data_IF_941951274156
#
_entry.id   IF_941951274156
#
_cell.length_a   1.000
_cell.length_b   1.000
_cell.length_c   1.000
_cell.angle_alpha   90.00
_cell.angle_beta   90.00
_cell.angle_gamma   90.00
#
_symmetry.space_group_name_H-M   'P 1'
#
loop_
_entity.id
_entity.type
_entity.pdbx_description
1 polymer ?
#
# COMPACT_ATOMS: atom_id res chain seq x y z
N UNK A 1 47.56 -11.21 -19.10
CA UNK A 1 47.56 -12.43 -19.81
C UNK A 1 48.56 -13.59 -19.00
N UNK A 2 47.10 -14.34 -19.19
CA UNK A 2 47.39 -16.09 -18.76
C UNK A 2 45.31 -16.59 -18.44
N UNK A 3 45.53 -17.45 -19.10
CA UNK A 3 44.44 -18.27 -19.32
C UNK A 3 43.29 -18.94 -18.46
N UNK A 4 42.44 -19.63 -18.51
CA UNK A 4 41.50 -20.07 -17.24
C UNK A 4 41.73 -21.71 -17.61
N UNK A 5 41.09 -21.77 -16.38
CA UNK A 5 41.06 -23.27 -16.55
C UNK A 5 39.77 -23.49 -16.80
N UNK A 6 39.74 -24.59 -17.25
CA UNK A 6 38.18 -25.24 -18.17
C UNK A 6 38.08 -26.56 -17.26
N UNK A 7 37.11 -27.46 -16.53
CA UNK A 7 37.51 -28.67 -16.23
C UNK A 7 36.31 -29.47 -16.36
N UNK A 8 36.61 -30.28 -17.17
CA UNK A 8 35.32 -31.40 -18.07
C UNK A 8 35.34 -32.52 -17.57
N UNK A 9 33.81 -33.03 -16.57
CA UNK A 9 33.69 -34.15 -16.43
C UNK A 9 32.60 -34.76 -16.94
N UNK A 10 32.69 -35.50 -18.06
CA UNK A 10 33.11 -37.06 -18.07
C UNK A 10 31.72 -37.74 -17.65
N UNK A 11 31.07 -38.05 -18.52
CA UNK A 11 29.49 -38.89 -18.31
C UNK A 11 30.43 -40.56 -18.24
N UNK A 12 29.55 -41.04 -17.43
CA UNK A 12 29.88 -43.03 -17.97
C UNK A 12 28.40 -43.56 -17.70
N UNK A 13 28.21 -44.31 -18.55
CA UNK A 13 26.91 -44.83 -18.58
C UNK A 13 27.13 -46.02 -17.90
N UNK A 14 26.83 -47.02 -17.55
CA UNK A 14 26.40 -48.24 -16.44
C UNK A 14 25.06 -48.98 -16.62
N UNK A 15 24.94 -50.47 -16.67
CA UNK A 15 24.10 -51.27 -17.12
C UNK A 15 23.21 -51.54 -15.71
N UNK A 16 21.81 -51.67 -16.28
CA UNK A 16 20.69 -52.31 -16.05
C UNK A 16 21.25 -53.53 -14.96
N UNK A 17 20.44 -54.13 -13.98
CA UNK A 17 20.42 -55.68 -13.68
C UNK A 17 18.96 -56.11 -13.17
N UNK A 18 17.81 -56.91 -13.89
CA UNK A 18 16.48 -56.78 -13.19
C UNK A 18 16.16 -57.11 -12.57
N UNK A 19 14.76 -56.89 -12.17
CA UNK A 19 14.53 -57.93 -10.54
C UNK A 19 12.56 -57.62 -11.12
N UNK A 20 11.87 -58.45 -11.02
CA UNK A 20 10.52 -59.06 -11.30
C UNK A 20 9.34 -58.81 -10.28
N UNK A 21 9.34 -57.13 -10.25
CA UNK A 21 8.15 -57.03 -8.79
C UNK A 21 6.76 -57.83 -9.40
N UNK A 22 6.25 -58.33 -8.34
CA UNK A 22 4.73 -58.19 -8.57
C UNK A 22 3.72 -57.54 -9.06
N UNK A 23 2.48 -57.25 -9.70
CA UNK A 23 1.58 -55.97 -9.45
C UNK A 23 0.65 -56.10 -8.18
N UNK A 24 0.94 -54.95 -8.21
CA UNK A 24 0.16 -54.46 -7.14
C UNK A 24 -1.34 -53.86 -7.60
N UNK A 25 -2.22 -54.17 -6.83
CA UNK A 25 -3.51 -53.31 -7.66
C UNK A 25 -3.97 -52.02 -7.77
N UNK A 26 -4.13 -51.32 -9.12
CA UNK A 26 -4.32 -50.25 -9.50
C UNK A 26 -5.45 -49.60 -8.60
N UNK A 27 -5.24 -48.95 -7.63
CA UNK A 27 -5.84 -48.35 -7.20
C UNK A 27 -6.42 -47.43 -8.10
N UNK A 28 -8.13 -46.70 -8.51
CA UNK A 28 -8.12 -45.63 -9.16
C UNK A 28 -7.31 -44.39 -8.30
N UNK A 29 -7.08 -42.98 -9.30
CA UNK A 29 -6.70 -42.20 -8.72
C UNK A 29 -7.51 -40.97 -7.93
N UNK A 30 -6.92 -41.09 -6.54
CA UNK A 30 -8.20 -40.02 -5.58
C UNK A 30 -7.69 -38.91 -6.32
N UNK A 31 -8.53 -38.04 -6.78
CA UNK A 31 -8.19 -36.91 -7.37
C UNK A 31 -8.57 -36.26 -6.46
N UNK A 32 -7.11 -36.08 -5.25
CA UNK A 32 -7.45 -34.91 -4.48
C UNK A 32 -7.41 -33.33 -5.12
N UNK A 33 -8.78 -33.06 -5.25
CA UNK A 33 -8.72 -31.57 -5.34
C UNK A 33 -8.12 -30.66 -4.33
N UNK A 34 -7.09 -30.19 -4.72
CA UNK A 34 -6.19 -29.17 -3.73
C UNK A 34 -6.80 -28.33 -4.51
N UNK A 35 -7.89 -27.92 -3.46
CA UNK A 35 -8.22 -26.56 -3.06
C UNK A 35 -7.34 -25.48 -2.92
N UNK A 36 -6.72 -25.32 -3.04
CA UNK A 36 -5.84 -23.83 -3.02
C UNK A 36 -6.71 -22.78 -2.70
N UNK A 37 -7.31 -22.75 -1.08
CA UNK A 37 -8.11 -21.91 -0.63
C UNK A 37 -7.61 -20.39 -0.85
N UNK A 38 -7.92 -19.55 -1.70
CA UNK A 38 -7.39 -18.68 -2.05
C UNK A 38 -7.47 -17.83 -0.66
N UNK A 39 -6.10 -16.94 -0.74
CA UNK A 39 -6.11 -16.60 0.74
C UNK A 39 -7.42 -15.22 0.61
N UNK A 40 -8.17 -15.40 1.58
CA UNK A 40 -9.28 -13.94 1.88
C UNK A 40 -8.32 -12.89 2.10
N UNK A 41 -8.56 -11.99 1.70
CA UNK A 41 -7.24 -10.76 1.55
C UNK A 41 -7.86 -9.94 3.31
N UNK A 42 -9.49 -10.40 2.80
CA UNK A 42 -10.08 -9.74 3.99
C UNK A 42 -9.96 -8.09 3.71
N UNK A 43 -9.86 -7.75 2.53
CA UNK A 43 -9.22 -5.97 2.49
C UNK A 43 -10.29 -5.23 2.51
N UNK A 44 -11.36 -5.61 1.64
CA UNK A 44 -12.64 -4.33 2.05
C UNK A 44 -14.14 -4.97 2.52
N UNK A 45 -14.03 -3.87 3.44
CA UNK A 45 -15.61 -3.82 3.99
C UNK A 45 -16.12 -2.16 3.69
N UNK A 46 -17.39 -1.94 3.66
CA UNK A 46 -18.31 -1.09 3.49
C UNK A 46 -18.92 -0.44 4.84
N UNK A 47 -18.44 0.60 5.23
CA UNK A 47 -19.22 1.09 5.95
C UNK A 47 -19.79 2.60 5.87
N UNK A 48 -20.85 3.04 6.73
CA UNK A 48 -21.46 4.43 6.23
C UNK A 48 -21.12 5.19 7.54
N UNK A 49 -20.99 6.65 7.10
CA UNK A 49 -20.60 7.45 8.36
C UNK A 49 -21.87 7.40 9.18
N UNK A 50 -22.18 8.26 10.30
CA UNK A 50 -23.57 9.59 11.05
C UNK A 50 -24.04 9.96 10.09
N UNK A 51 -23.26 10.45 8.86
CA UNK A 51 -24.02 11.85 8.09
C UNK A 51 -24.20 11.05 6.97
N UNK A 52 -24.90 9.99 6.77
CA UNK A 52 -24.82 8.94 5.86
C UNK A 52 -23.93 8.67 4.33
N UNK A 53 -22.75 8.93 4.63
CA UNK A 53 -21.89 8.88 3.60
C UNK A 53 -21.59 7.55 3.45
N UNK A 54 -21.39 6.70 2.04
CA UNK A 54 -21.04 5.68 2.45
C UNK A 54 -19.24 5.44 2.11
N UNK A 55 -18.54 4.31 2.45
CA UNK A 55 -16.84 4.66 2.29
C UNK A 55 -16.72 2.71 2.05
N UNK A 56 -15.38 2.71 1.38
CA UNK A 56 -15.00 1.61 0.92
C UNK A 56 -13.77 1.78 2.04
N UNK A 57 -13.34 0.71 2.92
CA UNK A 57 -12.28 0.47 3.91
C UNK A 57 -11.62 -0.84 3.45
N UNK A 58 -10.42 -0.42 3.19
CA UNK A 58 -9.11 -1.14 3.09
C UNK A 58 -8.21 -1.39 4.46
N UNK A 59 -8.92 -2.20 5.00
CA UNK A 59 -7.65 -2.82 6.44
C UNK A 59 -6.88 -3.74 6.52
N UNK A 60 -5.67 -3.99 6.67
CA UNK A 60 -4.63 -4.90 6.30
C UNK A 60 -4.93 -5.90 7.07
N UNK A 61 -4.32 -7.34 6.58
CA UNK A 61 -4.93 -8.27 7.50
C UNK A 61 -3.58 -8.12 8.44
N UNK A 62 -3.57 -9.08 9.49
CA UNK A 62 -2.16 -9.37 10.80
C UNK A 62 -0.74 -9.60 10.03
N UNK A 63 -0.84 -10.09 9.07
CA UNK A 63 0.31 -10.38 7.85
C UNK A 63 0.24 -9.33 6.67
N UNK A 64 -0.42 -8.16 7.06
CA UNK A 64 0.43 -7.42 5.63
C UNK A 64 0.88 -6.28 6.45
N UNK A 65 2.07 -5.70 5.31
CA UNK A 65 3.09 -4.54 5.78
C UNK A 65 2.75 -3.01 4.86
N UNK A 66 3.14 -1.83 4.93
CA UNK A 66 2.58 -0.74 4.69
C UNK A 66 3.69 -0.38 3.99
N UNK A 67 3.86 -0.12 2.24
CA UNK A 67 5.20 0.37 2.10
C UNK A 67 4.67 1.66 0.35
N UNK A 68 5.75 2.69 0.75
CA UNK A 68 5.91 3.53 -0.01
C UNK A 68 6.79 3.10 -1.25
N UNK A 69 6.68 3.60 -2.62
CA UNK A 69 7.61 3.51 -3.90
C UNK A 69 7.12 4.55 -4.89
N UNK A 70 7.98 5.01 -5.51
CA UNK A 70 8.06 6.01 -6.77
C UNK A 70 7.22 4.85 -8.17
N UNK A 71 7.52 3.67 -7.88
CA UNK A 71 7.33 3.04 -9.27
C UNK A 71 6.01 2.39 -8.89
N UNK A 72 5.03 2.19 -9.88
CA UNK A 72 3.08 2.27 -9.65
C UNK A 72 3.93 0.42 -9.74
N UNK A 73 3.22 0.21 -8.47
CA UNK A 73 2.90 -1.59 -8.88
C UNK A 73 2.01 -1.96 -9.39
N UNK A 74 2.95 -3.23 -10.53
CA UNK A 74 2.25 -3.96 -11.00
C UNK A 74 1.29 -5.03 -10.54
N UNK A 75 0.08 -4.97 -11.12
CA UNK A 75 -1.13 -5.61 -10.92
C UNK A 75 -0.94 -7.23 -10.87
N UNK A 76 -0.46 -7.83 -12.18
CA UNK A 76 0.25 -8.89 -12.09
C UNK A 76 1.20 -9.27 -10.54
N UNK A 77 1.76 -8.83 -9.66
CA UNK A 77 2.52 -9.05 -8.50
C UNK A 77 1.58 -9.43 -7.72
N UNK A 78 1.31 -10.38 -7.20
CA UNK A 78 0.30 -11.79 -6.45
C UNK A 78 0.93 -10.66 -4.56
N UNK A 79 2.06 -10.53 -4.61
CA UNK A 79 2.55 -9.88 -3.03
C UNK A 79 1.80 -8.37 -3.03
N UNK A 80 1.02 -7.66 -3.77
CA UNK A 80 0.71 -6.08 -3.85
C UNK A 80 -0.42 -6.67 -3.44
N UNK A 81 -1.85 -6.04 -2.55
CA UNK A 81 -3.05 -6.34 -1.82
C UNK A 81 -3.54 -5.04 -2.24
N UNK A 82 -3.16 -4.24 -2.43
CA UNK A 82 -3.72 -2.59 -2.52
C UNK A 82 -2.64 -1.42 -3.01
N UNK A 83 -2.23 -1.13 -4.28
CA UNK A 83 -2.09 0.33 -4.49
C UNK A 83 -2.73 0.87 -4.82
N UNK A 84 -2.69 2.60 -4.12
CA UNK A 84 -3.34 4.02 -4.33
C UNK A 84 -2.11 4.72 -4.33
N UNK A 85 -2.86 5.48 -5.21
CA UNK A 85 -1.42 7.23 -5.27
C UNK A 85 -1.26 7.52 -3.96
N UNK A 86 -0.49 7.96 -3.52
CA UNK A 86 0.58 8.72 -2.19
C UNK A 86 -0.34 9.68 -1.96
N UNK A 87 0.61 11.02 -1.85
CA UNK A 87 0.53 12.66 -1.79
C UNK A 87 0.57 12.78 -3.58
N UNK A 88 0.51 14.05 -3.44
CA UNK A 88 0.22 14.49 -4.46
C UNK A 88 1.56 14.48 -5.49
N UNK A 89 1.13 14.88 -6.82
CA UNK A 89 2.10 14.71 -8.22
C UNK A 89 2.15 15.92 -8.71
N UNK A 90 3.04 16.85 -8.71
CA UNK A 90 3.46 18.12 -9.19
C UNK A 90 3.00 18.14 -10.17
N UNK A 91 2.77 18.92 -11.50
CA UNK A 91 3.07 19.53 -12.33
C UNK A 91 4.28 19.15 -13.67
N UNK A 92 5.54 18.78 -12.77
CA UNK A 92 6.86 18.25 -13.50
C UNK A 92 6.60 16.54 -13.47
N UNK A 93 5.52 15.71 -12.86
CA UNK A 93 5.56 14.52 -12.61
C UNK A 93 6.42 13.97 -11.35
N UNK A 94 6.88 15.01 -10.17
CA UNK A 94 7.55 14.61 -9.55
C UNK A 94 6.77 14.34 -7.91
N UNK A 95 6.99 14.15 -7.17
CA UNK A 95 6.50 13.63 -5.97
C UNK A 95 6.54 15.43 -5.04
N UNK A 96 5.27 15.69 -4.57
CA UNK A 96 5.38 16.98 -3.84
C UNK A 96 5.40 16.91 -2.46
N UNK A 97 5.85 17.78 -1.27
CA UNK A 97 6.32 17.83 -0.19
C UNK A 97 7.30 16.60 0.28
N UNK A 98 7.88 16.42 1.04
CA UNK A 98 9.01 15.99 1.48
C UNK A 98 8.56 14.15 1.34
N UNK A 99 9.48 13.87 0.40
CA UNK A 99 9.51 11.95 0.17
C UNK A 99 10.66 11.65 0.30
N UNK A 100 10.79 10.14 1.29
CA UNK A 100 11.70 9.51 1.45
C UNK A 100 11.55 8.09 1.92
N UNK A 101 12.28 7.37 0.66
CA UNK A 101 12.10 6.05 0.62
C UNK A 101 13.09 4.87 0.94
N UNK A 102 12.96 4.14 1.81
CA UNK A 102 13.81 3.07 2.11
C UNK A 102 15.43 4.08 3.17
N UNK A 103 15.00 5.16 3.10
CA UNK A 103 16.52 5.89 3.93
C UNK A 103 17.01 6.92 2.99
N UNK A 104 15.93 6.66 1.22
CA UNK A 104 16.66 7.56 0.56
C UNK A 104 15.81 8.82 0.10
N UNK A 105 16.26 10.06 0.50
CA UNK A 105 15.38 11.18 0.09
C UNK A 105 15.31 11.38 -1.11
N UNK A 106 13.67 11.34 -2.07
CA UNK A 106 13.31 11.63 -3.09
C UNK A 106 13.03 12.98 -3.91
N UNK A 107 12.52 13.38 -2.55
CA UNK A 107 12.06 14.65 -2.63
C UNK A 107 12.43 15.71 -1.30
N UNK A 108 12.61 16.70 -1.72
CA UNK A 108 13.45 17.20 -0.37
C UNK A 108 13.26 18.78 -0.09
N UNK A 109 12.09 19.39 -0.90
CA UNK A 109 10.90 20.45 -0.70
C UNK A 109 9.90 20.09 0.22
N UNK A 110 9.68 20.44 1.49
CA UNK A 110 8.43 20.22 2.11
C UNK A 110 7.79 21.46 1.53
N UNK A 111 6.16 20.95 1.97
CA UNK A 111 5.82 21.85 1.72
C UNK A 111 4.75 22.48 3.44
N UNK A 112 4.09 23.10 3.01
CA UNK A 112 2.99 24.13 4.21
C UNK A 112 2.02 22.81 5.01
N UNK A 113 2.13 21.65 4.57
CA UNK A 113 0.81 20.43 5.38
C UNK A 113 1.72 19.83 6.58
N UNK A 114 0.30 19.88 7.50
CA UNK A 114 0.73 19.55 9.10
C UNK A 114 1.54 18.47 9.39
N UNK A 115 0.83 17.09 8.00
CA UNK A 115 1.26 15.74 8.39
C UNK A 115 1.73 15.17 7.23
N UNK A 116 2.77 13.82 8.22
CA UNK A 116 3.70 12.71 7.29
C UNK A 116 3.26 11.42 7.77
N UNK A 117 2.97 10.42 7.18
CA UNK A 117 2.81 9.21 7.38
C UNK A 117 4.74 9.01 7.51
N UNK A 118 4.75 7.79 8.49
CA UNK A 118 6.42 7.17 8.81
C UNK A 118 6.20 6.22 8.76
N UNK A 119 7.28 5.32 8.18
CA UNK A 119 7.34 4.10 7.97
C UNK A 119 8.73 3.66 8.53
N UNK A 120 8.72 2.87 9.84
CA UNK A 120 10.34 2.69 10.15
C UNK A 120 9.98 1.33 10.87
N UNK A 121 10.76 0.23 10.37
CA UNK A 121 10.40 -1.10 11.05
C UNK A 121 9.05 -1.59 10.81
N UNK A 122 8.43 -1.40 9.59
CA UNK A 122 7.43 -1.68 9.36
C UNK A 122 6.75 -1.04 10.23
N UNK A 123 6.18 -0.43 11.13
CA UNK A 123 5.85 0.52 11.47
C UNK A 123 5.15 1.46 11.46
N UNK A 124 3.84 1.82 10.80
CA UNK A 124 3.64 2.90 10.53
C UNK A 124 3.28 3.97 11.53
N UNK A 125 3.57 5.31 11.49
CA UNK A 125 2.70 6.63 12.35
C UNK A 125 2.60 7.96 11.35
N UNK A 126 1.33 8.27 12.18
CA UNK A 126 0.92 9.07 11.19
C UNK A 126 1.19 10.44 12.64
N UNK A 127 2.47 11.34 11.92
CA UNK A 127 2.71 13.04 12.86
C UNK A 127 2.25 13.95 12.37
N UNK A 128 2.21 14.87 13.15
CA UNK A 128 1.84 16.01 13.33
C UNK A 128 2.89 17.14 13.05
N UNK A 129 3.56 18.01 11.93
CA UNK A 129 4.34 19.29 12.08
C UNK A 129 3.68 20.35 11.66
N UNK A 130 2.89 21.04 12.67
CA UNK A 130 2.49 22.07 12.56
C UNK A 130 2.92 23.42 11.36
N UNK A 131 4.21 24.07 11.63
CA UNK A 131 4.62 24.20 10.41
C UNK A 131 5.12 23.84 8.70
N UNK A 132 4.57 22.39 9.33
CA UNK A 132 5.54 21.81 8.22
C UNK A 132 6.66 21.58 7.96
N UNK A 133 7.52 21.69 8.92
CA UNK A 133 9.06 21.55 9.25
C UNK A 133 9.02 20.31 9.66
N UNK A 134 9.45 18.85 8.91
CA UNK A 134 9.67 17.54 9.50
C UNK A 134 11.55 18.08 10.41
N UNK A 135 11.34 17.43 11.66
CA UNK A 135 12.71 17.33 12.23
C UNK A 135 13.92 16.97 11.98
N UNK A 136 14.95 17.50 11.75
CA UNK A 136 16.08 16.83 11.17
C UNK A 136 16.65 15.06 11.81
N UNK A 137 16.28 15.07 13.45
CA UNK A 137 16.62 13.97 13.86
C UNK A 137 15.49 12.78 13.30
N UNK A 138 13.87 13.05 12.97
CA UNK A 138 13.25 12.14 11.91
C UNK A 138 14.30 12.06 10.64
N UNK A 139 14.51 12.75 10.15
CA UNK A 139 15.42 12.17 8.79
C UNK A 139 16.14 11.82 8.93
N UNK A 140 17.28 12.05 9.78
CA UNK A 140 18.49 11.19 10.35
C UNK A 140 18.11 9.91 10.58
N UNK A 141 16.52 9.74 11.49
CA UNK A 141 16.16 8.25 11.62
C UNK A 141 16.11 7.48 11.01
N UNK A 142 15.39 8.29 9.71
CA UNK A 142 14.72 7.24 8.13
C UNK A 142 16.01 6.80 7.51
N UNK A 143 17.03 7.63 7.04
CA UNK A 143 18.28 7.05 6.96
C UNK A 143 18.75 5.95 8.28
N UNK A 144 19.41 6.06 8.75
CA UNK A 144 19.87 5.44 9.85
C UNK A 144 18.87 3.51 9.49
N UNK A 145 17.51 3.65 10.00
CA UNK A 145 17.00 2.86 9.67
C UNK A 145 15.90 2.47 8.36
N UNK A 146 16.58 2.77 7.33
CA UNK A 146 15.84 2.55 6.04
C UNK A 146 14.22 2.83 5.72
N UNK A 147 13.71 3.75 6.66
CA UNK A 147 12.75 4.13 6.52
C UNK A 147 11.66 4.79 5.49
N UNK A 148 10.65 4.90 5.61
CA UNK A 148 9.91 5.43 4.36
C UNK A 148 9.19 6.94 5.15
N UNK A 149 8.84 7.88 4.49
CA UNK A 149 8.06 9.34 4.67
C UNK A 149 7.32 9.66 3.66
N UNK A 150 5.83 9.85 4.01
CA UNK A 150 5.40 10.58 2.97
C UNK A 150 4.90 11.96 3.40
N UNK A 151 5.08 13.31 3.15
CA UNK A 151 4.42 14.53 3.75
C UNK A 151 3.16 14.66 2.83
N UNK A 152 1.86 14.99 3.62
CA UNK A 152 0.60 15.57 2.99
C UNK A 152 -0.24 16.14 4.34
N UNK A 153 -1.32 16.71 3.51
CA UNK A 153 -2.45 17.39 4.32
C UNK A 153 -3.07 16.17 5.50
N UNK A 154 -2.99 16.77 6.70
CA UNK A 154 -3.53 16.21 7.45
C UNK A 154 -4.89 16.23 8.19
N UNK A 155 -5.84 15.01 8.44
CA UNK A 155 -7.08 15.33 8.26
C UNK A 155 -7.86 15.46 9.90
N UNK A 156 -7.26 14.28 10.37
CA UNK A 156 -7.73 13.70 12.09
C UNK A 156 -6.10 13.45 12.76
N UNK A 157 -6.54 13.98 13.82
CA UNK A 157 -5.10 14.41 14.60
C UNK A 157 -5.88 13.68 15.92
N UNK A 158 -5.48 12.89 16.78
CA UNK A 158 -6.23 12.79 18.36
C UNK A 158 -7.13 12.16 18.57
N UNK A 159 -7.99 11.69 17.53
CA UNK A 159 -9.46 11.66 17.15
C UNK A 159 -10.37 12.95 16.77
N UNK A 160 -9.54 13.94 16.32
CA UNK A 160 -10.13 14.34 16.45
C UNK A 160 -9.88 16.05 14.54
N UNK A 161 -11.32 15.75 14.14
CA UNK A 161 -10.68 16.56 12.76
C UNK A 161 -10.23 18.20 12.89
N UNK A 162 -9.14 18.22 12.23
CA UNK A 162 -8.25 19.50 11.98
C UNK A 162 -9.57 20.91 11.38
N UNK A 163 -8.89 21.92 11.58
CA UNK A 163 -9.63 22.90 10.93
C UNK A 163 -8.91 22.61 9.31
N UNK A 164 -10.15 22.45 8.46
CA UNK A 164 -9.93 22.55 6.94
C UNK A 164 -10.67 23.73 6.42
N UNK A 165 -9.59 23.95 5.39
CA UNK A 165 -10.34 25.13 4.41
C UNK A 165 -11.77 24.83 3.81
N UNK A 166 -12.61 25.29 3.46
CA UNK A 166 -13.63 24.80 2.34
C UNK A 166 -12.99 24.32 0.64
N UNK A 167 -13.27 23.14 0.79
CA UNK A 167 -13.26 22.58 -0.62
C UNK A 167 -14.97 21.90 -1.17
N UNK A 168 -14.26 21.64 -2.60
CA UNK A 168 -15.80 21.18 -3.24
C UNK A 168 -15.92 20.00 -3.06
N UNK A 169 -17.22 19.49 -2.75
CA UNK A 169 -17.17 17.71 -2.78
C UNK A 169 -17.05 17.03 -4.21
N UNK A 170 -16.14 16.21 -3.67
CA UNK A 170 -14.89 15.34 -4.15
C UNK A 170 -14.70 14.25 -3.80
N UNK A 171 -14.44 13.07 -4.71
CA UNK A 171 -14.28 11.44 -4.06
C UNK A 171 -12.81 12.03 -3.25
N UNK A 172 -13.08 11.06 -1.98
CA UNK A 172 -11.85 11.38 -0.63
C UNK A 172 -10.84 9.90 -0.81
N UNK A 173 -9.79 9.72 -0.20
CA UNK A 173 -9.01 9.02 -0.20
C UNK A 173 -7.98 9.28 0.86
N UNK A 174 -8.20 8.93 2.00
CA UNK A 174 -6.84 8.96 3.37
C UNK A 174 -6.75 7.43 3.90
N UNK A 175 -5.30 7.44 3.95
CA UNK A 175 -4.66 6.53 5.02
C UNK A 175 -5.15 6.95 6.62
N UNK A 176 -5.28 6.09 7.24
CA UNK A 176 -6.16 6.15 8.59
C UNK A 176 -5.31 5.15 9.72
N UNK A 177 -5.38 5.91 10.75
CA UNK A 177 -5.15 5.08 12.15
C UNK A 177 -6.31 4.72 12.69
N UNK A 178 -6.63 3.52 13.22
CA UNK A 178 -7.56 2.97 14.17
C UNK A 178 -7.24 1.90 14.61
N UNK A 179 -7.47 1.90 15.61
CA UNK A 179 -7.47 0.60 16.74
C UNK A 179 -6.12 0.03 16.66
N UNK A 180 -5.27 0.66 16.78
CA UNK A 180 -3.89 0.62 16.63
C UNK A 180 -3.67 -0.62 14.67
N UNK A 181 -3.96 -0.37 14.46
CA UNK A 181 -3.98 -0.73 13.26
C UNK A 181 -3.99 0.61 11.85
N UNK A 182 -3.66 0.07 11.25
CA UNK A 182 -3.71 1.38 9.56
C UNK A 182 -4.98 1.07 8.54
N UNK A 183 -5.50 1.59 7.91
CA UNK A 183 -6.49 1.24 6.57
C UNK A 183 -6.13 2.70 5.74
N UNK A 184 -6.52 2.52 4.50
CA UNK A 184 -7.28 2.94 3.48
C UNK A 184 -8.93 3.23 3.55
N UNK A 185 -9.05 4.21 3.72
CA UNK A 185 -10.72 4.71 3.45
C UNK A 185 -10.92 5.80 2.07
N UNK A 186 -12.00 5.09 1.73
CA UNK A 186 -12.39 5.93 0.51
C UNK A 186 -13.89 6.45 0.26
N UNK A 187 -14.20 7.41 -0.12
CA UNK A 187 -15.53 7.68 0.07
C UNK A 187 -15.89 7.63 -1.48
N UNK A 188 -17.32 6.37 -1.31
CA UNK A 188 -17.69 6.05 -2.70
C UNK A 188 -18.66 7.08 -3.14
N UNK A 189 -18.54 8.11 -3.35
CA UNK A 189 -19.40 9.46 -3.82
C UNK A 189 -18.83 10.24 -3.34
N UNK A 190 -18.88 11.80 -3.92
CA UNK A 190 -17.73 13.13 -3.50
C UNK A 190 -18.64 13.51 -2.04
N UNK A 191 -17.84 13.83 -1.54
CA UNK A 191 -17.96 14.39 -0.08
C UNK A 191 -17.10 15.85 -0.16
N UNK A 192 -17.10 16.75 0.97
CA UNK A 192 -16.76 18.27 1.11
C UNK A 192 -14.79 17.88 2.11
N UNK A 193 -14.22 18.13 2.11
CA UNK A 193 -12.90 17.86 2.68
C UNK A 193 -13.19 17.64 4.28
N UNK A 194 -13.75 18.80 5.04
CA UNK A 194 -13.99 18.96 5.82
C UNK A 194 -14.86 17.81 6.54
N UNK A 195 -16.13 17.64 6.06
CA UNK A 195 -17.03 16.30 5.94
C UNK A 195 -16.50 15.03 6.04
N UNK A 196 -15.54 14.51 5.39
CA UNK A 196 -14.56 13.97 4.76
C UNK A 196 -13.92 13.76 5.94
N UNK A 197 -13.31 14.78 7.25
CA UNK A 197 -12.44 14.30 8.28
C UNK A 197 -13.17 13.98 9.32
N UNK A 198 -14.68 14.78 9.53
CA UNK A 198 -15.85 14.58 10.88
C UNK A 198 -16.10 13.42 10.32
N UNK A 199 -16.44 12.37 9.04
CA UNK A 199 -17.03 11.25 8.95
C UNK A 199 -15.81 10.32 9.55
N UNK A 200 -14.49 10.41 9.50
CA UNK A 200 -13.47 9.33 9.57
C UNK A 200 -12.87 9.43 11.21
N UNK A 201 -13.74 10.91 12.24
CA UNK A 201 -13.51 10.23 13.14
C UNK A 201 -14.96 9.69 13.62
N UNK A 202 -16.19 9.65 13.49
CA UNK A 202 -17.03 9.06 13.69
C UNK A 202 -17.04 7.57 12.97
N UNK A 203 -15.74 7.43 11.82
CA UNK A 203 -15.47 5.87 11.97
C UNK A 203 -14.75 5.50 12.50
N UNK A 204 -14.15 6.09 13.87
CA UNK A 204 -12.67 5.85 14.81
C UNK A 204 -11.95 6.29 14.32
N UNK A 205 -11.66 6.57 13.28
CA UNK A 205 -9.96 7.45 13.17
C UNK A 205 -9.39 7.84 14.11
N UNK A 206 -8.21 7.60 14.52
CA UNK A 206 -7.33 8.12 15.40
C UNK A 206 -6.85 9.28 15.08
N UNK A 207 -6.21 8.82 13.54
CA UNK A 207 -5.19 9.91 12.54
C UNK A 207 -5.91 9.43 11.75
N UNK A 208 -5.49 10.78 10.34
CA UNK A 208 -5.67 10.89 9.48
C UNK A 208 -4.74 11.49 7.90
N UNK A 209 -4.45 10.75 7.41
CA UNK A 209 -3.45 11.82 5.99
C UNK A 209 -4.39 11.67 4.59
N UNK A 210 -4.50 12.91 4.01
CA UNK A 210 -4.96 13.16 2.97
C UNK A 210 -4.33 12.06 1.91
N UNK A 211 -4.93 11.27 1.25
CA UNK A 211 -3.96 11.20 -0.33
C UNK A 211 -4.65 11.54 -1.55
N UNK A 212 -3.52 11.98 -2.56
CA UNK A 212 -3.86 12.17 -3.61
C UNK A 212 -5.69 11.57 -4.76
N UNK A 213 -5.70 12.46 -5.55
CA UNK A 213 -7.23 12.00 -6.09
C UNK A 213 -7.20 12.85 -6.76
N UNK A 214 -9.03 12.91 -7.56
CA UNK A 214 -9.05 13.58 -8.68
C UNK A 214 -8.76 13.05 -10.24
N UNK A 215 -7.86 13.66 -10.83
CA UNK A 215 -7.31 12.84 -12.12
C UNK A 215 -6.33 12.38 -11.80
N UNK A 216 -5.46 12.31 -10.72
CA UNK A 216 -4.48 11.16 -10.18
C UNK A 216 -4.71 9.76 -9.15
N UNK A 217 -6.28 9.73 -8.84
CA UNK A 217 -6.89 9.11 -8.00
C UNK A 217 -6.81 7.62 -8.37
N UNK A 218 -6.70 6.99 -9.68
CA UNK A 218 -6.46 5.75 -10.11
C UNK A 218 -5.43 4.92 -8.81
N UNK A 219 -5.85 3.83 -8.65
CA UNK A 219 -5.41 2.72 -7.80
C UNK A 219 -6.35 1.22 -8.07
N UNK A 220 -5.29 0.24 -7.53
CA UNK A 220 -6.51 -1.12 -7.75
C UNK A 220 -5.91 -2.06 -6.29
N UNK A 221 -6.95 -2.94 -5.80
CA UNK A 221 -6.84 -4.01 -4.99
C UNK A 221 -7.04 -5.44 -5.63
N UNK A 222 -6.53 -6.33 -4.54
CA UNK A 222 -6.97 -7.75 -4.97
C UNK A 222 -7.94 -7.93 -4.09
N UNK A 223 -9.01 -8.61 -4.74
CA UNK A 223 -9.79 -9.33 -4.67
C UNK A 223 -9.37 -10.53 -3.38
N UNK A 224 -10.79 -10.81 -2.56
CA UNK A 224 -10.64 -12.24 -1.88
C UNK A 224 -10.34 -13.62 -2.90
N UNK A 225 -10.68 -13.40 -4.39
CA UNK A 225 -10.98 -14.42 -5.44
C UNK A 225 -9.54 -14.22 -5.66
N UNK A 226 -8.61 -13.40 -5.67
CA UNK A 226 -7.32 -12.98 -6.29
C UNK A 226 -7.55 -11.95 -7.69
N UNK A 227 -8.50 -11.83 -7.68
CA UNK A 227 -8.82 -10.59 -9.09
C UNK A 227 -8.33 -9.38 -8.40
N UNK A 228 -8.13 -8.89 -9.98
CA UNK A 228 -7.75 -7.39 -9.60
C UNK A 228 -8.83 -6.32 -9.97
N UNK A 229 -8.95 -5.28 -8.77
CA UNK A 229 -10.25 -4.29 -9.05
C UNK A 229 -9.58 -2.80 -8.70
N UNK A 230 -10.21 -2.22 -10.07
CA UNK A 230 -9.50 -0.88 -10.29
C UNK A 230 -10.11 0.38 -8.95
N UNK A 231 -9.69 1.18 -8.69
CA UNK A 231 -10.10 2.45 -8.15
C UNK A 231 -10.09 3.58 -8.65
N UNK A 232 -10.98 4.83 -7.46
CA UNK A 232 -10.71 6.08 -8.55
C UNK A 232 -11.46 6.51 -9.69
N UNK A 233 -11.92 7.24 -9.90
CA UNK A 233 -13.00 7.42 -10.91
C UNK A 233 -12.44 8.29 -12.06
N UNK A 234 -11.38 8.50 -11.67
CA UNK A 234 -10.59 9.53 -12.68
C UNK A 234 -8.82 9.50 -12.89
N UNK A 235 -9.20 8.88 -14.36
CA UNK A 235 -7.66 8.28 -14.47
C UNK A 235 -7.07 8.89 -15.80
N UNK A 236 -7.41 9.97 -15.48
CA UNK A 236 -6.49 11.02 -16.93
C UNK A 236 -4.83 10.86 -16.93
N UNK A 237 -4.82 11.58 -15.53
CA UNK A 237 -3.08 11.28 -14.97
C UNK A 237 -2.09 10.47 -14.37
N UNK A 238 -3.05 9.51 -14.49
CA UNK A 238 -2.14 8.01 -14.12
C UNK A 238 -1.01 7.86 -14.60
N UNK A 239 -0.54 7.84 -15.70
CA UNK A 239 0.40 7.80 -16.05
C UNK A 239 1.57 8.67 -15.81
N UNK A 240 1.58 9.69 -14.90
CA UNK A 240 1.95 10.56 -14.53
C UNK A 240 2.55 10.47 -12.70
N UNK A 241 1.49 9.42 -12.03
CA UNK A 241 1.44 9.74 -10.85
C UNK A 241 3.19 8.74 -10.37
N UNK A 242 3.87 9.77 -9.27
CA UNK A 242 5.22 9.68 -8.85
C UNK A 242 5.58 8.97 -7.95
N UNK A 243 4.30 8.86 -6.99
CA UNK A 243 4.71 7.97 -5.91
C UNK A 243 2.81 7.43 -4.94
N UNK A 244 3.67 6.38 -4.82
CA UNK A 244 2.20 4.93 -4.51
C UNK A 244 2.91 4.56 -2.88
N UNK A 245 0.90 4.67 -2.11
CA UNK A 245 1.08 3.82 -0.88
C UNK A 245 0.57 2.07 -1.39
N UNK A 246 1.09 1.20 -0.83
CA UNK A 246 1.20 -0.38 -1.09
C UNK A 246 0.96 -0.97 0.09
N UNK A 247 -0.42 -1.82 0.32
CA UNK A 247 -0.36 -2.55 1.12
C UNK A 247 0.64 -4.22 0.56
N UNK A 248 1.29 -4.65 1.19
CA UNK A 248 2.11 -5.85 0.93
C UNK A 248 1.65 -7.21 1.71
N UNK A 249 1.83 -8.07 1.20
CA UNK A 249 1.35 -9.63 1.83
C UNK A 249 2.66 -9.94 2.39
N UNK A 250 2.99 -9.99 3.96
CA UNK A 250 4.48 -10.07 4.66
C UNK A 250 4.38 -12.05 4.28
N UNK A 251 5.58 -11.83 4.06
CA UNK A 251 6.11 -13.36 4.48
C UNK A 251 5.41 -14.87 5.33
N UNK A 252 5.34 -15.77 5.13
CA UNK A 252 4.56 -16.52 5.72
C UNK A 252 6.08 -17.05 6.94
#
# INVERSE_FOLDING_TARGET
MRLPVALTILALAACDHGEKATPSPVLPPTTTASASAAPRSGLTLTRRSAAGHRYRIFAPGPRTRLALTTTRPDPAQASVLLAVAGTYTGPDDRVEGLFVVDGELRNAEPKPWEGALLLVDGRPRLLRFPDGVVAPATLTELEARRGSLLQGHLLVHEKAALPLKSSPALQRRAVVTQGGAFAVFESEGPVELAAFAADLVTLGAEAALNLDMGTWSEGWYRRDDGTVAPLGDDHRATARQSNWLIFLQGAS
#
